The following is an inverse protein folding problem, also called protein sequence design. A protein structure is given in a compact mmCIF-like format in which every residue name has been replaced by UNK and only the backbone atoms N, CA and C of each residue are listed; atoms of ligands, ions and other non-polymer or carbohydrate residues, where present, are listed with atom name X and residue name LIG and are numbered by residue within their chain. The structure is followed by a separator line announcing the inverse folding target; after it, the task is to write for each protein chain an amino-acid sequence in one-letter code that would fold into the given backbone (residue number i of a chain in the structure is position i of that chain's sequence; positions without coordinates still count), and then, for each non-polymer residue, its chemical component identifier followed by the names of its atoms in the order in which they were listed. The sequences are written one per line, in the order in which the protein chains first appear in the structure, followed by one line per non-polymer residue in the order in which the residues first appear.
data_IF_540765894354
#
_entry.id   IF_540765894354
#
_cell.length_a   1.000
_cell.length_b   1.000
_cell.length_c   1.000
_cell.angle_alpha   90.00
_cell.angle_beta   90.00
_cell.angle_gamma   90.00
#
_symmetry.space_group_name_H-M   'P 1'
#
loop_
_entity.id
_entity.type
_entity.pdbx_description
1 polymer ?
#
# COMPACT_ATOMS: atom_id res chain seq x y z
N UNK A 1 3.40 22.31 11.78
CA UNK A 1 2.61 21.82 12.06
C UNK A 1 1.10 22.65 11.09
N UNK A 2 0.47 22.12 10.62
CA UNK A 2 -0.60 23.42 9.77
C UNK A 2 -1.47 23.47 10.22
N UNK A 3 -1.49 24.66 10.27
CA UNK A 3 -2.83 25.62 10.82
C UNK A 3 -2.92 26.99 10.20
N UNK A 4 -3.87 26.48 9.18
CA UNK A 4 -4.83 26.99 8.44
C UNK A 4 -6.36 26.80 8.55
N UNK A 5 -7.01 27.31 8.90
CA UNK A 5 -8.49 27.14 9.46
C UNK A 5 -8.25 25.99 10.51
N UNK A 6 -8.05 26.52 11.77
CA UNK A 6 -8.20 25.72 12.64
C UNK A 6 -9.20 26.69 13.72
N UNK A 7 -10.18 26.20 13.91
CA UNK A 7 -11.25 26.80 14.69
C UNK A 7 -11.60 26.31 16.03
N UNK A 8 -11.74 27.22 16.83
CA UNK A 8 -11.88 26.93 18.65
C UNK A 8 -12.94 27.50 19.30
N UNK A 9 -14.08 27.32 19.44
CA UNK A 9 -15.06 27.92 20.45
C UNK A 9 -15.53 26.95 21.56
N UNK A 10 -16.15 28.08 22.60
CA UNK A 10 -16.49 27.49 23.83
C UNK A 10 -18.49 27.87 23.34
N UNK A 11 -18.77 28.64 22.71
CA UNK A 11 -20.07 29.05 22.00
C UNK A 11 -20.69 27.81 20.91
N UNK A 12 -21.66 27.49 21.09
CA UNK A 12 -22.33 27.10 20.43
C UNK A 12 -22.82 27.76 19.35
N UNK A 13 -23.23 28.78 19.14
CA UNK A 13 -23.37 29.86 18.37
C UNK A 13 -22.66 30.15 17.43
N UNK A 14 -21.62 30.03 17.63
CA UNK A 14 -20.40 30.04 17.16
C UNK A 14 -19.83 28.97 16.31
N UNK A 15 -19.86 28.01 16.83
CA UNK A 15 -20.09 26.46 16.08
C UNK A 15 -20.76 26.10 15.46
N UNK A 16 -22.38 26.66 15.36
CA UNK A 16 -23.28 26.56 14.47
C UNK A 16 -23.03 27.70 13.49
N UNK A 17 -22.43 28.73 13.40
CA UNK A 17 -22.33 29.57 12.10
C UNK A 17 -20.68 28.80 11.49
N UNK A 18 -19.95 28.62 12.40
CA UNK A 18 -18.72 27.96 11.48
C UNK A 18 -19.41 26.51 10.92
N UNK A 19 -20.11 25.81 11.32
CA UNK A 19 -20.82 24.66 10.23
C UNK A 19 -21.31 24.72 8.79
N UNK A 20 -22.31 26.15 9.57
CA UNK A 20 -23.20 26.99 8.21
C UNK A 20 -22.14 27.02 6.82
N UNK A 21 -21.11 27.91 7.45
CA UNK A 21 -19.94 28.84 6.58
C UNK A 21 -19.07 28.35 6.28
N UNK A 22 -18.61 27.47 6.89
CA UNK A 22 -16.94 27.18 6.37
C UNK A 22 -16.99 25.94 5.93
N UNK A 23 -16.42 26.07 4.72
CA UNK A 23 -16.06 24.56 3.82
C UNK A 23 -15.41 23.70 4.57
N UNK A 24 -16.24 22.61 4.55
CA UNK A 24 -15.74 21.36 5.44
C UNK A 24 -14.43 20.11 4.44
N UNK A 25 -13.64 20.00 4.91
CA UNK A 25 -12.93 19.09 4.39
C UNK A 25 -13.53 17.80 3.83
N UNK A 26 -13.55 16.59 2.70
CA UNK A 26 -14.30 16.33 2.69
C UNK A 26 -13.46 14.76 2.95
N UNK A 27 -12.24 14.79 3.28
CA UNK A 27 -11.27 13.97 3.28
C UNK A 27 -10.57 14.24 4.39
N UNK A 28 -10.19 13.06 5.38
CA UNK A 28 -9.66 13.30 6.93
C UNK A 28 -7.70 12.34 6.06
N UNK A 29 -6.80 13.18 6.79
CA UNK A 29 -5.50 12.30 6.70
C UNK A 29 -5.43 11.97 7.85
N UNK A 30 -5.03 10.72 8.47
CA UNK A 30 -4.75 10.37 9.36
C UNK A 30 -3.38 9.47 8.96
N UNK A 31 -3.03 9.82 10.75
CA UNK A 31 -1.32 9.35 10.95
C UNK A 31 -1.54 8.28 12.49
N UNK A 32 -1.12 7.21 12.12
CA UNK A 32 -0.57 5.88 12.61
C UNK A 32 0.71 5.83 13.33
N UNK A 33 0.78 5.32 14.39
CA UNK A 33 2.53 5.17 14.88
C UNK A 33 2.17 3.30 15.15
N UNK A 34 2.73 2.65 14.74
CA UNK A 34 3.03 0.62 15.04
C UNK A 34 3.98 0.84 15.63
N UNK A 35 4.23 0.26 17.05
CA UNK A 35 5.33 -0.34 17.69
C UNK A 35 5.79 -1.73 16.68
N UNK A 36 7.08 -2.17 16.56
CA UNK A 36 7.75 -3.25 15.53
C UNK A 36 8.42 -3.64 16.97
N UNK A 37 8.83 -3.27 18.23
CA UNK A 37 9.33 -4.41 19.20
C UNK A 37 8.61 -5.71 19.12
N UNK A 38 9.68 -6.82 19.18
CA UNK A 38 8.87 -7.90 19.91
C UNK A 38 7.91 -7.77 20.83
N UNK A 39 8.78 -7.40 21.86
CA UNK A 39 8.26 -7.21 23.34
C UNK A 39 7.00 -6.25 23.02
N UNK A 40 6.49 -5.67 22.59
CA UNK A 40 5.35 -5.35 21.99
C UNK A 40 4.31 -4.93 21.46
N UNK A 41 4.38 -6.38 20.75
CA UNK A 41 3.65 -7.17 19.85
C UNK A 41 1.87 -6.93 19.96
N UNK A 42 1.95 -7.03 21.27
CA UNK A 42 0.22 -6.67 21.94
C UNK A 42 -0.35 -4.96 22.06
N UNK A 43 0.79 -3.69 20.96
CA UNK A 43 0.32 -2.72 21.75
C UNK A 43 -0.45 -2.07 20.36
N UNK A 44 -1.22 -2.20 20.71
CA UNK A 44 -2.23 -0.92 19.40
C UNK A 44 -1.68 -0.14 18.80
N UNK A 45 -1.94 0.16 17.79
CA UNK A 45 -1.09 1.35 16.66
C UNK A 45 -2.04 2.26 17.56
N UNK A 46 -1.40 3.53 17.48
CA UNK A 46 -1.67 4.89 17.80
C UNK A 46 -1.60 6.24 17.20
N UNK A 47 -2.96 6.51 16.81
CA UNK A 47 -2.91 7.82 15.60
C UNK A 47 -2.49 9.48 16.85
N UNK A 48 -1.59 9.74 15.98
CA UNK A 48 -0.49 10.59 17.02
C UNK A 48 -0.98 12.06 15.75
N UNK A 49 -1.80 12.18 15.02
CA UNK A 49 -2.07 13.15 14.80
C UNK A 49 -3.30 12.92 13.22
N UNK A 50 -3.92 13.67 13.17
CA UNK A 50 -5.10 13.69 11.69
C UNK A 50 -5.41 14.70 11.43
N UNK A 51 -5.76 15.54 10.69
CA UNK A 51 -6.29 16.90 10.11
C UNK A 51 -7.09 16.79 8.41
N UNK A 52 -8.09 17.39 8.59
CA UNK A 52 -9.47 17.63 7.07
C UNK A 52 -8.17 18.07 5.83
N UNK A 53 -8.55 17.41 5.02
CA UNK A 53 -7.86 17.82 3.45
C UNK A 53 -8.98 18.23 2.37
N UNK A 54 -8.82 18.66 1.29
CA UNK A 54 -8.86 18.61 0.16
C UNK A 54 -8.10 17.73 -0.79
N UNK A 55 -7.69 17.03 0.06
CA UNK A 55 -6.32 16.31 -0.86
C UNK A 55 -5.57 17.20 -2.51
N UNK A 56 -5.05 18.55 -2.00
CA UNK A 56 -4.60 19.53 -2.86
C UNK A 56 -3.40 19.89 -2.03
N UNK A 57 -2.25 18.70 -2.26
CA UNK A 57 -0.87 18.46 -1.78
C UNK A 57 0.04 17.81 -2.83
N UNK A 58 1.51 17.92 -3.01
CA UNK A 58 2.57 18.23 -3.62
C UNK A 58 2.92 17.26 -2.76
N UNK A 59 3.88 16.57 -4.06
CA UNK A 59 4.79 15.38 -3.33
C UNK A 59 5.76 15.81 -2.41
N UNK A 60 6.07 17.16 -1.98
CA UNK A 60 7.30 17.66 -1.92
C UNK A 60 6.60 18.17 -0.32
N UNK A 61 5.34 18.32 0.09
CA UNK A 61 4.57 18.44 1.14
C UNK A 61 4.67 17.05 2.09
N UNK A 62 4.22 16.40 1.23
CA UNK A 62 4.35 14.86 1.84
C UNK A 62 5.78 14.47 1.97
N UNK A 63 7.03 14.41 1.46
CA UNK A 63 8.48 14.59 1.88
C UNK A 63 8.73 15.24 3.51
N UNK A 64 8.37 16.93 3.07
CA UNK A 64 8.42 17.85 4.32
C UNK A 64 7.91 17.34 5.54
N UNK A 65 6.41 16.26 5.18
CA UNK A 65 5.83 15.89 6.48
C UNK A 65 6.84 14.71 7.49
N UNK A 66 6.43 13.81 6.29
CA UNK A 66 7.33 12.76 6.86
C UNK A 66 8.70 13.07 7.64
N UNK A 67 9.63 14.16 7.39
CA UNK A 67 10.67 14.71 7.35
C UNK A 67 10.32 14.84 9.19
N UNK A 68 9.63 15.71 9.61
CA UNK A 68 9.09 16.76 10.54
C UNK A 68 8.63 15.74 11.54
N UNK A 69 7.80 14.82 11.09
CA UNK A 69 7.59 13.38 11.78
C UNK A 69 8.60 12.59 12.64
N UNK A 70 9.53 12.36 11.51
CA UNK A 70 10.85 11.73 12.27
C UNK A 70 11.41 12.75 13.40
N UNK A 71 11.61 13.92 13.08
CA UNK A 71 12.53 14.96 13.60
C UNK A 71 11.19 14.74 15.34
N UNK A 72 10.67 15.07 14.76
CA UNK A 72 9.47 15.09 16.18
C UNK A 72 9.77 13.76 17.24
N UNK A 73 10.22 12.09 16.34
CA UNK A 73 9.31 11.33 16.98
C UNK A 73 10.82 11.18 17.75
N UNK A 74 12.05 11.22 17.25
CA UNK A 74 13.81 11.11 17.64
C UNK A 74 13.50 12.38 18.73
N UNK A 75 13.62 13.60 18.83
CA UNK A 75 13.72 14.25 19.99
C UNK A 75 13.08 13.75 21.20
N UNK A 76 11.40 12.98 20.84
CA UNK A 76 11.17 12.11 21.91
C UNK A 76 12.13 10.65 22.42
N UNK A 77 13.21 10.59 21.91
CA UNK A 77 13.68 9.25 22.02
C UNK A 77 13.44 7.88 21.23
N UNK A 78 12.19 8.38 20.29
CA UNK A 78 11.50 7.49 19.38
C UNK A 78 12.25 6.90 17.82
N UNK A 79 12.67 6.04 17.51
CA UNK A 79 12.86 6.42 16.36
C UNK A 79 12.19 5.72 15.19
N UNK A 80 11.45 6.13 14.08
CA UNK A 80 10.90 6.05 13.21
C UNK A 80 12.05 4.98 12.17
N UNK A 81 11.67 3.70 11.48
CA UNK A 81 12.25 2.75 10.97
C UNK A 81 11.72 3.01 9.40
N UNK A 82 10.51 3.27 9.31
CA UNK A 82 10.26 3.51 8.11
C UNK A 82 8.53 3.89 7.94
N UNK A 83 7.82 4.13 6.70
CA UNK A 83 6.44 4.94 6.44
C UNK A 83 5.62 3.83 5.27
N UNK A 84 4.74 3.72 5.59
CA UNK A 84 4.06 3.11 5.05
C UNK A 84 2.82 3.57 4.41
N UNK A 85 2.29 3.38 3.09
CA UNK A 85 0.80 4.09 2.65
C UNK A 85 0.40 3.41 1.57
N UNK A 86 -0.66 3.78 0.94
CA UNK A 86 -1.77 2.92 -0.21
C UNK A 86 -0.98 3.42 -1.43
N UNK A 87 -0.25 4.55 -1.04
CA UNK A 87 1.06 4.86 -2.26
C UNK A 87 0.08 5.00 -3.47
N UNK A 88 -0.55 6.24 -3.65
CA UNK A 88 -1.41 7.33 -4.11
C UNK A 88 0.18 7.86 -4.97
N UNK A 89 -0.14 8.43 -5.90
CA UNK A 89 1.10 9.03 -7.53
C UNK A 89 1.49 9.43 -6.40
N UNK A 90 1.51 10.71 -5.16
CA UNK A 90 2.25 11.86 -5.07
C UNK A 90 3.23 11.04 -3.67
N UNK A 91 2.19 10.03 -2.92
CA UNK A 91 2.90 9.42 -2.05
C UNK A 91 4.22 8.65 -2.86
N UNK A 92 3.74 7.90 -4.14
CA UNK A 92 4.91 6.49 -4.06
C UNK A 92 5.53 7.70 -5.11
N UNK A 93 5.67 8.42 -6.14
CA UNK A 93 6.63 10.03 -6.12
C UNK A 93 7.74 10.44 -4.67
N UNK A 94 6.59 10.22 -3.60
CA UNK A 94 7.49 10.91 -2.30
C UNK A 94 8.31 9.42 -1.89
N UNK A 95 7.81 8.42 -2.10
CA UNK A 95 9.10 7.10 -1.91
C UNK A 95 10.24 6.54 -2.66
N UNK A 96 9.93 7.40 -3.91
CA UNK A 96 10.69 6.86 -5.06
C UNK A 96 12.06 7.95 -4.55
N UNK A 97 11.46 9.24 -4.56
CA UNK A 97 12.48 10.53 -4.23
C UNK A 97 13.18 9.98 -2.40
N UNK A 98 12.51 10.07 -1.74
CA UNK A 98 13.25 9.76 -0.74
C UNK A 98 14.16 8.92 -0.34
N UNK A 99 13.72 7.54 -1.01
CA UNK A 99 14.61 6.28 -1.31
C UNK A 99 15.86 6.59 -2.10
N UNK A 100 16.03 7.58 -2.72
CA UNK A 100 16.95 7.76 -4.22
C UNK A 100 16.87 7.00 -5.43
N UNK A 101 15.61 6.54 -5.65
CA UNK A 101 15.03 5.23 -6.63
C UNK A 101 14.85 6.74 -8.07
N UNK A 102 15.90 6.62 -8.58
CA UNK A 102 16.24 7.60 -9.96
C UNK A 102 15.77 9.09 -9.82
N UNK A 103 16.07 9.67 -8.71
CA UNK A 103 16.28 10.77 -8.13
C UNK A 103 17.11 11.58 -7.38
N UNK A 104 18.01 12.36 -7.33
CA UNK A 104 19.12 12.87 -6.68
C UNK A 104 18.30 13.48 -5.66
N UNK A 105 17.84 13.13 -4.72
CA UNK A 105 17.60 13.59 -3.07
C UNK A 105 17.95 12.46 -2.12
N UNK A 106 19.18 12.30 -1.21
CA UNK A 106 19.82 11.86 0.26
C UNK A 106 19.59 12.82 0.89
N UNK A 107 19.24 12.30 2.41
CA UNK A 107 19.41 12.39 3.47
C UNK A 107 21.24 12.19 4.00
N UNK A 108 21.92 12.20 3.05
CA UNK A 108 23.42 11.91 2.90
C UNK A 108 23.86 12.13 4.30
N UNK A 109 24.16 13.39 4.62
CA UNK A 109 25.11 14.11 6.00
C UNK A 109 24.06 14.09 7.14
N UNK A 110 23.34 13.03 7.07
CA UNK A 110 22.07 12.47 8.38
C UNK A 110 22.98 11.59 9.50
N UNK A 111 23.11 12.46 11.05
CA UNK A 111 23.82 11.55 11.83
C UNK A 111 23.16 10.56 12.08
N UNK A 112 22.40 9.78 11.55
CA UNK A 112 21.31 8.51 11.96
C UNK A 112 20.68 7.66 11.22
N UNK A 113 21.37 7.98 10.00
CA UNK A 113 21.02 7.16 9.07
C UNK A 113 21.41 5.85 9.09
N UNK A 114 20.34 5.14 8.53
CA UNK A 114 20.27 3.53 8.51
C UNK A 114 21.22 2.68 7.95
N UNK A 115 22.62 1.61 8.30
CA UNK A 115 22.84 0.87 7.13
C UNK A 115 21.93 0.06 6.88
N UNK A 116 22.16 0.19 5.35
CA UNK A 116 20.93 -1.56 5.11
C UNK A 116 22.42 -2.26 4.03
N UNK A 117 22.52 -3.16 4.66
CA UNK A 117 23.44 -4.51 3.91
C UNK A 117 22.17 -5.35 3.23
N UNK A 118 22.60 -4.95 1.93
CA UNK A 118 22.21 -5.66 0.93
C UNK A 118 22.98 -6.43 0.22
N UNK A 119 21.99 -8.23 0.48
CA UNK A 119 23.59 -9.51 -0.42
C UNK A 119 23.87 -9.12 -1.69
N UNK A 120 25.02 -9.34 -1.61
CA UNK A 120 25.58 -9.06 -3.29
C UNK A 120 25.01 -9.76 -4.01
N UNK A 121 24.84 -10.59 -4.00
CA UNK A 121 23.31 -11.56 -4.85
C UNK A 121 21.94 -11.07 -5.53
N UNK A 122 22.12 -10.05 -4.84
CA UNK A 122 20.79 -9.03 -5.04
C UNK A 122 21.04 -8.12 -6.44
N UNK A 123 21.41 -8.44 -7.08
CA UNK A 123 21.93 -7.55 -8.65
C UNK A 123 20.73 -6.74 -9.03
N UNK A 124 19.22 -7.61 -8.90
CA UNK A 124 18.31 -7.49 -9.22
C UNK A 124 17.17 -6.41 -8.69
N UNK A 125 17.77 -6.10 -6.92
CA UNK A 125 17.05 -5.23 -6.27
C UNK A 125 18.26 -3.70 -6.33
N UNK A 126 17.51 -2.85 -6.04
CA UNK A 126 17.84 -1.25 -5.93
C UNK A 126 17.79 -1.00 -4.95
N UNK A 127 18.42 -0.28 -4.28
CA UNK A 127 18.07 0.59 -2.61
C UNK A 127 19.48 1.11 -2.45
N UNK A 128 19.30 2.10 -2.19
CA UNK A 128 20.65 3.05 -1.51
C UNK A 128 21.56 2.49 -0.16
N UNK A 129 22.36 1.65 0.11
CA UNK A 129 23.01 1.57 1.13
C UNK A 129 23.33 2.63 2.39
N UNK A 130 22.90 3.62 2.18
CA UNK A 130 21.98 4.32 3.20
C UNK A 130 20.42 5.61 3.46
N UNK A 131 20.16 4.97 4.25
CA UNK A 131 18.46 5.48 4.36
C UNK A 131 18.57 6.12 5.60
N UNK A 132 17.97 7.66 5.50
CA UNK A 132 16.86 7.94 7.07
C UNK A 132 16.11 6.72 7.61
N UNK A 133 15.19 6.42 6.61
CA UNK A 133 14.00 5.33 6.67
C UNK A 133 13.41 4.76 5.53
N UNK A 134 12.77 3.82 5.50
CA UNK A 134 12.47 2.91 4.46
C UNK A 134 10.70 2.97 4.46
N UNK A 135 10.52 2.59 2.80
CA UNK A 135 8.93 2.87 2.66
C UNK A 135 8.47 1.78 2.40
N UNK A 136 6.80 1.68 3.05
CA UNK A 136 6.43 0.12 2.17
C UNK A 136 5.21 1.05 1.27
N UNK A 137 4.63 -0.08 0.66
CA UNK A 137 3.18 0.62 0.28
C UNK A 137 2.40 -1.01 0.89
N UNK A 138 1.30 -0.51 0.70
CA UNK A 138 0.00 -1.48 1.46
C UNK A 138 0.10 -2.43 0.91
N UNK A 139 0.51 -3.88 0.69
CA UNK A 139 0.37 -5.55 0.22
C UNK A 139 -1.13 -5.14 0.23
N UNK A 140 -2.14 -5.42 0.71
CA UNK A 140 -3.58 -5.73 0.82
C UNK A 140 -3.80 -4.65 -0.47
N UNK A 141 -3.41 -3.88 -0.86
CA UNK A 141 -3.77 -2.81 -2.26
C UNK A 141 -3.21 -3.46 -3.26
N UNK A 142 -2.05 -3.88 -3.03
CA UNK A 142 -0.90 -4.07 -4.38
C UNK A 142 -1.56 -5.85 -4.92
N UNK A 143 -2.30 -6.79 -3.65
CA UNK A 143 -3.43 -7.75 -4.01
C UNK A 143 -4.49 -7.13 -5.16
N UNK A 144 -4.76 -6.35 -3.94
CA UNK A 144 -6.15 -6.16 -5.04
C UNK A 144 -6.21 -5.12 -6.18
N UNK A 145 -4.93 -4.28 -6.34
CA UNK A 145 -4.21 -4.18 -7.85
C UNK A 145 -4.12 -5.64 -8.84
N UNK A 146 -3.46 -5.89 -8.54
CA UNK A 146 -3.48 -7.09 -9.29
C UNK A 146 -4.36 -8.36 -9.73
N UNK A 147 -5.33 -8.40 -8.75
CA UNK A 147 -6.61 -9.15 -8.81
C UNK A 147 -7.17 -8.11 -10.13
N UNK A 148 -7.42 -7.13 -9.99
CA UNK A 148 -8.41 -6.36 -10.88
C UNK A 148 -7.56 -5.91 -12.12
N UNK A 149 -6.30 -6.18 -12.18
CA UNK A 149 -5.68 -6.14 -13.65
C UNK A 149 -5.71 -7.55 -14.75
N UNK A 150 -5.68 -8.72 -13.76
CA UNK A 150 -6.29 -9.60 -14.13
C UNK A 150 -7.73 -10.11 -14.54
N UNK A 151 -9.03 -9.61 -13.79
CA UNK A 151 -10.17 -9.28 -14.71
C UNK A 151 -10.26 -7.94 -15.42
N UNK A 152 -9.30 -7.41 -15.90
CA UNK A 152 -9.51 -6.32 -16.69
C UNK A 152 -9.90 -7.26 -18.35
N UNK A 153 -10.69 -6.36 -19.16
CA UNK A 153 -10.82 -6.82 -20.42
C UNK A 153 -9.78 -5.89 -21.37
N UNK A 154 -9.70 -4.38 -20.78
CA UNK A 154 -9.17 -3.45 -21.31
C UNK A 154 -7.54 -3.54 -21.55
N UNK A 155 -6.81 -4.12 -20.92
CA UNK A 155 -5.56 -4.77 -20.90
C UNK A 155 -4.92 -6.55 -20.52
N UNK A 156 -4.17 -6.38 -21.91
CA UNK A 156 -3.24 -7.56 -21.60
C UNK A 156 -2.86 -7.73 -20.95
N UNK A 157 -2.22 -8.67 -20.42
CA UNK A 157 -1.41 -8.57 -19.19
C UNK A 157 -0.50 -10.39 -20.05
N UNK A 158 0.80 -10.18 -20.03
CA UNK A 158 2.08 -10.94 -20.86
C UNK A 158 2.71 -11.66 -19.47
N UNK A 159 2.62 -12.90 -19.54
CA UNK A 159 4.05 -13.37 -18.78
C UNK A 159 5.06 -14.65 -19.75
N UNK A 160 6.50 -13.72 -20.23
CA UNK A 160 6.87 -14.33 -21.46
C UNK A 160 5.72 -14.96 -22.69
N UNK A 161 5.39 -15.10 -23.34
CA UNK A 161 4.61 -15.73 -24.46
C UNK A 161 2.77 -16.23 -24.28
N UNK A 162 2.56 -16.38 -22.93
CA UNK A 162 1.47 -16.60 -22.23
C UNK A 162 0.58 -15.43 -21.48
N UNK A 163 -0.31 -15.20 -22.29
CA UNK A 163 -1.93 -14.24 -22.17
C UNK A 163 -2.18 -14.75 -20.76
N UNK A 164 -2.26 -13.75 -19.66
CA UNK A 164 -3.04 -14.17 -18.30
C UNK A 164 -4.28 -13.07 -18.12
N UNK A 165 -4.92 -14.48 -17.79
CA UNK A 165 -6.51 -13.85 -18.11
C UNK A 165 -7.31 -14.86 -17.09
N UNK A 166 -8.73 -14.29 -17.04
CA UNK A 166 -9.34 -15.26 -16.20
C UNK A 166 -9.80 -16.72 -16.27
N UNK A 167 -9.64 -16.85 -17.90
CA UNK A 167 -10.36 -18.25 -18.58
C UNK A 167 -10.02 -19.52 -17.59
N UNK A 168 -8.20 -19.74 -17.23
CA UNK A 168 -8.47 -21.05 -16.64
C UNK A 168 -9.42 -20.80 -15.26
N UNK A 169 -9.08 -19.77 -14.66
CA UNK A 169 -10.34 -19.69 -13.51
C UNK A 169 -11.40 -19.74 -13.05
N UNK A 170 -12.25 -19.32 -14.60
CA UNK A 170 -13.54 -20.23 -14.97
C UNK A 170 -13.38 -21.13 -15.36
N UNK A 171 -12.26 -22.06 -15.89
CA UNK A 171 -12.54 -23.22 -16.49
C UNK A 171 -13.08 -24.29 -15.25
N UNK A 172 -12.02 -23.88 -13.89
CA UNK A 172 -11.90 -24.51 -12.30
C UNK A 172 -13.05 -24.79 -12.41
N UNK A 173 -13.72 -23.02 -12.11
CA UNK A 173 -14.91 -22.78 -10.89
C UNK A 173 -16.35 -23.99 -11.92
N UNK A 174 -15.75 -24.29 -13.80
CA UNK A 174 -17.04 -24.76 -14.04
C UNK A 174 -17.09 -26.21 -14.31
N UNK A 175 -15.67 -26.70 -13.91
CA UNK A 175 -15.09 -28.44 -14.35
C UNK A 175 -14.58 -29.25 -12.91
N UNK A 176 -14.25 -28.44 -11.88
CA UNK A 176 -13.62 -29.05 -10.45
C UNK A 176 -15.22 -28.82 -9.76
N UNK A 177 -14.17 -29.92 -9.00
CA UNK A 177 -16.04 -29.72 -7.77
C UNK A 177 -15.38 -28.59 -6.78
N UNK A 178 -16.54 -27.92 -6.21
CA UNK A 178 -16.28 -26.45 -5.35
C UNK A 178 -15.21 -26.70 -4.17
N UNK A 179 -15.55 -28.12 -3.70
CA UNK A 179 -14.65 -28.39 -2.76
C UNK A 179 -12.99 -28.33 -2.55
N UNK A 180 -12.97 -28.73 -3.66
CA UNK A 180 -11.53 -28.90 -4.54
C UNK A 180 -11.17 -27.37 -3.90
N UNK A 181 -11.57 -26.69 -4.53
CA UNK A 181 -10.66 -24.77 -4.74
C UNK A 181 -11.72 -23.79 -4.12
N UNK A 182 -12.66 -23.87 -3.87
CA UNK A 182 -13.66 -23.22 -2.78
C UNK A 182 -14.36 -22.53 -3.51
N UNK A 183 -13.54 -21.84 -5.18
CA UNK A 183 -13.97 -20.41 -5.74
C UNK A 183 -15.71 -20.62 -6.36
N UNK A 184 -16.12 -19.33 -6.25
CA UNK A 184 -17.69 -18.98 -7.02
C UNK A 184 -17.13 -18.23 -7.83
N UNK A 185 -18.20 -17.88 -8.58
CA UNK A 185 -18.27 -17.11 -10.15
C UNK A 185 -18.21 -15.66 -9.77
N UNK A 186 -18.13 -15.05 -8.26
CA UNK A 186 -18.30 -13.83 -7.62
C UNK A 186 -17.56 -13.30 -7.37
N UNK A 187 -16.42 -14.63 -6.95
CA UNK A 187 -14.84 -14.51 -6.74
C UNK A 187 -14.13 -13.77 -8.21
N UNK A 188 -14.37 -13.81 -9.73
CA UNK A 188 -13.89 -13.17 -9.98
C UNK A 188 -14.78 -12.19 -10.91
N UNK A 189 -15.71 -11.24 -10.11
CA UNK A 189 -16.92 -10.19 -10.36
C UNK A 189 -15.81 -8.82 -10.64
N UNK A 190 -15.58 -7.98 -11.64
CA UNK A 190 -14.78 -6.75 -11.41
C UNK A 190 -15.18 -5.92 -11.32
N UNK A 191 -16.89 -5.61 -10.81
CA UNK A 191 -17.51 -4.90 -9.83
C UNK A 191 -16.64 -4.15 -8.43
N UNK A 192 -16.42 -5.40 -7.97
CA UNK A 192 -15.60 -5.09 -6.45
C UNK A 192 -14.33 -5.17 -6.87
N UNK A 193 -14.12 -3.95 -6.67
CA UNK A 193 -11.89 -3.83 -7.08
C UNK A 193 -11.58 -3.67 -5.51
N UNK A 194 -12.54 -3.73 -3.92
CA UNK A 194 -11.81 -4.07 -3.53
C UNK A 194 -11.85 -5.13 -2.26
N UNK A 195 -11.99 -6.61 -2.94
CA UNK A 195 -12.37 -7.17 -2.78
C UNK A 195 -10.87 -8.13 -2.23
N UNK A 196 -10.06 -7.76 -1.23
CA UNK A 196 -8.99 -8.65 -0.86
C UNK A 196 -9.41 -10.33 -0.70
N UNK A 197 -10.73 -10.42 0.28
CA UNK A 197 -11.12 -12.31 -0.21
C UNK A 197 -10.64 -12.71 -1.38
N UNK A 198 -11.43 -12.33 -2.44
CA UNK A 198 -10.87 -12.73 -3.50
C UNK A 198 -10.17 -12.93 -4.07
N UNK A 199 -9.04 -11.85 -4.13
CA UNK A 199 -7.85 -11.97 -4.24
C UNK A 199 -6.80 -13.09 -3.36
N UNK A 200 -7.01 -12.60 -2.05
CA UNK A 200 -6.86 -14.57 -1.35
C UNK A 200 -6.56 -15.67 -2.19
N UNK A 201 -8.46 -15.60 -2.05
CA UNK A 201 -8.94 -16.99 -2.51
C UNK A 201 -8.67 -17.68 -3.81
N UNK A 202 -8.23 -16.98 -4.86
CA UNK A 202 -8.19 -17.34 -6.23
C UNK A 202 -6.66 -17.54 -6.17
N UNK A 203 -5.77 -16.95 -5.03
CA UNK A 203 -4.33 -17.68 -4.97
C UNK A 203 -4.00 -18.67 -3.97
N UNK A 204 -5.23 -19.14 -3.38
CA UNK A 204 -4.74 -20.64 -2.25
C UNK A 204 -4.33 -21.63 -3.08
N UNK A 205 -3.59 -22.49 -2.17
CA UNK A 205 -2.32 -23.36 -2.70
C UNK A 205 -3.84 -24.33 -3.54
N UNK A 206 -5.15 -24.43 -3.25
CA UNK A 206 -5.75 -26.01 -3.89
C UNK A 206 -5.70 -25.48 -5.51
N UNK A 207 -6.36 -24.15 -5.80
CA UNK A 207 -6.23 -23.19 -6.75
C UNK A 207 -5.02 -23.53 -7.39
N UNK A 208 -3.73 -23.08 -6.92
CA UNK A 208 -2.76 -23.16 -7.82
C UNK A 208 -2.24 -24.81 -8.53
N UNK A 209 -2.48 -25.77 -7.23
CA UNK A 209 -2.16 -27.39 -7.74
C UNK A 209 -3.52 -27.53 -8.80
N UNK A 210 -4.53 -27.28 -8.93
CA UNK A 210 -5.41 -27.73 -9.81
C UNK A 210 -5.05 -26.67 -11.10
N UNK A 211 -4.24 -25.61 -10.94
CA UNK A 211 -4.21 -24.83 -12.04
C UNK A 211 -2.97 -25.39 -13.09
N UNK A 212 -1.93 -26.66 -12.37
CA UNK A 212 -1.17 -26.84 -13.18
C UNK A 212 -1.12 -28.28 -13.94
N UNK A 213 -2.77 -28.95 -13.56
CA UNK A 213 -3.70 -29.29 -14.39
C UNK A 213 -4.79 -29.12 -15.60
N UNK A 214 -4.19 -27.66 -16.08
CA UNK A 214 -4.72 -27.24 -16.83
C UNK A 214 -3.96 -26.89 -17.89
N UNK A 215 -4.31 -27.07 -19.36
CA UNK A 215 -3.30 -26.58 -20.63
C UNK A 215 -3.00 -24.90 -20.50
N UNK A 216 -2.16 -24.34 -20.70
CA UNK A 216 -2.19 -23.25 -20.88
C UNK A 216 -2.75 -22.11 -19.67
N UNK A 217 -2.35 -22.74 -18.61
CA UNK A 217 -2.42 -22.03 -17.64
C UNK A 217 -1.35 -21.34 -16.62
N UNK A 218 0.04 -22.21 -16.70
CA UNK A 218 1.42 -21.86 -16.19
C UNK A 218 1.70 -20.43 -15.87
N UNK A 219 1.62 -19.59 -16.44
CA UNK A 219 1.25 -18.10 -16.54
C UNK A 219 0.91 -17.89 -15.71
N UNK A 220 -0.65 -18.17 -15.60
CA UNK A 220 -1.57 -17.50 -14.69
C UNK A 220 -1.16 -18.10 -13.46
N UNK A 221 -0.70 -19.56 -13.30
CA UNK A 221 -0.33 -19.95 -11.90
C UNK A 221 1.12 -19.13 -11.14
N UNK A 222 2.50 -18.83 -11.84
CA UNK A 222 3.05 -17.94 -12.00
C UNK A 222 3.34 -16.66 -11.05
N UNK A 223 1.79 -15.73 -12.16
CA UNK A 223 0.79 -15.03 -11.98
C UNK A 223 0.45 -14.59 -10.14
N UNK A 224 -0.16 -16.13 -10.02
CA UNK A 224 -1.22 -16.01 -8.96
C UNK A 224 -0.38 -16.04 -7.41
N UNK A 225 1.14 -17.09 -7.89
CA UNK A 225 1.97 -17.20 -6.87
C UNK A 225 3.16 -16.12 -6.23
N UNK A 226 2.36 -14.87 -7.06
CA UNK A 226 2.91 -13.33 -6.40
C UNK A 226 1.57 -13.21 -5.24
N UNK A 227 0.99 -13.64 -5.57
CA UNK A 227 -0.49 -13.26 -4.49
C UNK A 227 -0.26 -14.16 -2.92
N UNK A 228 0.52 -15.22 -2.91
CA UNK A 228 0.88 -16.35 -1.78
C UNK A 228 1.70 -16.12 -0.94
#
# INVERSE_FOLDING_TARGET
MPILNSYSTDSFTRLEEWYTNVPRATLLNAYLIQPLSSSLSNTSPYIFGAYGTDNRFESSDVLSRWYQIYQRFKAKGIRILGFSTDCDSRDFHSMRTSLGFFANFAYGDHSDLLKIDLPNTWSWFLMQHQQLYICFQDAIHICTKLRNRLLSQSTHLLLGEQLINMKPLLYLINNYSKLDHLLVASDLNPKDRQNFYSAAKISNDNVLILLEQIPNSLGLNIYLQVHN
#
